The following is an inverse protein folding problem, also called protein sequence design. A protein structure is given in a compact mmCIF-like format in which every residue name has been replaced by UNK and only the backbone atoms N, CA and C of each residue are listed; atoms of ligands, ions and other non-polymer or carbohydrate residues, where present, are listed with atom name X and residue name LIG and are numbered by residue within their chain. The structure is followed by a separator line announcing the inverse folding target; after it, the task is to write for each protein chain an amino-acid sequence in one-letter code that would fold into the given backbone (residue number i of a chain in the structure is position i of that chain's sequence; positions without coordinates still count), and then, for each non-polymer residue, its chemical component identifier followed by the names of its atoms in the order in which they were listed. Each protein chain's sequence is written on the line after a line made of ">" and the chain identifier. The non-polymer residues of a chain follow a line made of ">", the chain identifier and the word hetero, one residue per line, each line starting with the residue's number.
data_IF_054520738776
#
_entry.id   IF_054520738776
#
_cell.length_a   1.000
_cell.length_b   1.000
_cell.length_c   1.000
_cell.angle_alpha   90.00
_cell.angle_beta   90.00
_cell.angle_gamma   90.00
#
_symmetry.space_group_name_H-M   'P 1'
#
loop_
_entity.id
_entity.type
_entity.pdbx_description
1 polymer ?
#
# COMPACT_ATOMS: atom_id res chain seq x y z
N UNK A 1 3.85 15.96 22.18
CA UNK A 1 2.88 14.76 22.20
C UNK A 1 2.94 13.91 21.36
N UNK A 2 3.23 12.87 21.10
CA UNK A 2 2.75 12.78 19.19
C UNK A 2 1.17 12.44 18.99
N UNK A 3 0.51 12.87 17.95
CA UNK A 3 -0.76 12.32 17.47
C UNK A 3 -1.01 10.77 17.97
N UNK A 4 -2.44 10.71 18.24
CA UNK A 4 -3.05 9.40 18.33
C UNK A 4 -3.12 8.61 16.80
N UNK A 5 -2.94 6.91 17.07
CA UNK A 5 -2.62 6.20 15.86
C UNK A 5 -4.17 7.03 14.58
N UNK A 6 -5.17 6.73 15.59
CA UNK A 6 -6.23 7.40 14.25
C UNK A 6 -5.72 8.73 13.24
N UNK A 7 -5.37 9.45 13.86
CA UNK A 7 -4.87 10.91 13.48
C UNK A 7 -3.63 10.22 12.33
N UNK A 8 -3.25 9.90 12.69
CA UNK A 8 -1.68 9.53 11.87
C UNK A 8 -2.28 8.59 10.26
N UNK A 9 -3.45 7.62 10.69
CA UNK A 9 -3.79 7.20 9.54
C UNK A 9 -4.32 8.22 8.62
N UNK A 10 -5.80 8.91 9.28
CA UNK A 10 -6.61 9.62 8.51
C UNK A 10 -5.52 10.48 7.61
N UNK A 11 -4.30 11.25 8.46
CA UNK A 11 -3.71 12.06 7.51
C UNK A 11 -2.80 11.34 6.75
N UNK A 12 -2.37 9.78 6.76
CA UNK A 12 -1.35 9.08 5.47
C UNK A 12 -2.41 9.27 4.34
N UNK A 13 -3.63 8.69 4.54
CA UNK A 13 -4.74 8.07 3.72
C UNK A 13 -5.31 9.32 2.66
N UNK A 14 -5.31 10.68 3.77
CA UNK A 14 -5.33 11.65 2.73
C UNK A 14 -3.94 12.30 1.94
N UNK A 15 -3.00 11.85 2.11
CA UNK A 15 -1.91 12.53 1.67
C UNK A 15 -1.57 10.90 0.61
N UNK A 16 -1.98 10.16 0.83
CA UNK A 16 -2.12 8.70 -0.18
C UNK A 16 -3.05 9.58 -1.31
N UNK A 17 -4.07 9.91 -1.15
CA UNK A 17 -5.36 10.27 -1.93
C UNK A 17 -4.77 11.37 -3.07
N UNK A 18 -3.95 12.22 -2.51
CA UNK A 18 -3.47 13.16 -3.00
C UNK A 18 -2.59 13.01 -3.89
N UNK A 19 -1.41 12.32 -2.99
CA UNK A 19 -0.44 11.82 -4.70
C UNK A 19 -0.75 10.35 -5.27
N UNK A 20 -1.53 10.12 -5.14
CA UNK A 20 -2.42 9.20 -6.43
C UNK A 20 -3.58 10.07 -7.34
N UNK A 21 -3.67 11.24 -6.93
CA UNK A 21 -4.33 12.11 -8.02
C UNK A 21 -5.77 11.72 -7.60
N UNK A 22 -6.43 10.86 -6.63
CA UNK A 22 -7.42 9.89 -6.67
C UNK A 22 -8.92 10.74 -5.75
N UNK A 23 -9.88 10.20 -5.39
CA UNK A 23 -10.93 10.37 -4.48
C UNK A 23 -10.05 9.98 -3.11
N UNK A 24 -10.71 10.30 -2.16
CA UNK A 24 -10.18 9.86 -0.69
C UNK A 24 -11.08 8.18 -0.45
N UNK A 25 -12.43 8.55 -1.59
CA UNK A 25 -13.34 7.42 -1.10
C UNK A 25 -12.12 5.64 -1.66
N UNK A 26 -12.23 6.28 -3.01
CA UNK A 26 -11.29 5.44 -3.27
C UNK A 26 -10.19 4.21 -2.79
N UNK A 27 -9.32 5.23 -1.91
CA UNK A 27 -8.29 5.06 -0.78
C UNK A 27 -8.97 4.10 0.37
N UNK A 28 -10.16 4.74 1.00
CA UNK A 28 -10.81 4.68 2.05
C UNK A 28 -11.08 2.88 2.18
N UNK A 29 -12.28 2.61 0.37
CA UNK A 29 -11.84 1.06 0.19
C UNK A 29 -11.28 0.20 -0.24
N UNK A 30 -10.01 0.45 -0.37
CA UNK A 30 -9.08 -0.14 -0.22
C UNK A 30 -8.46 -0.84 1.18
N UNK A 31 -8.62 0.62 1.80
CA UNK A 31 -8.14 0.63 3.37
C UNK A 31 -9.18 -0.47 3.85
N UNK A 32 -10.57 -0.27 3.89
CA UNK A 32 -11.46 -1.35 4.40
C UNK A 32 -11.48 -2.76 3.78
N UNK A 33 -10.83 -2.68 2.61
CA UNK A 33 -11.04 -4.38 2.09
C UNK A 33 -9.60 -4.97 2.89
N UNK A 34 -8.75 -4.50 3.63
CA UNK A 34 -7.82 -5.21 4.29
C UNK A 34 -8.20 -5.60 5.47
N UNK A 35 -7.85 -7.18 5.35
CA UNK A 35 -8.20 -8.18 6.23
C UNK A 35 -7.50 -9.43 6.24
N UNK A 36 -7.33 -10.54 7.15
CA UNK A 36 -6.63 -11.46 7.40
C UNK A 36 -6.81 -12.74 5.98
N UNK A 37 -8.34 -12.27 5.06
CA UNK A 37 -9.03 -13.08 4.64
C UNK A 37 -8.55 -12.62 3.14
N UNK A 38 -8.57 -11.77 2.66
CA UNK A 38 -8.50 -10.80 2.00
C UNK A 38 -6.59 -10.28 1.31
N UNK A 39 -5.71 -10.54 2.77
CA UNK A 39 -4.14 -9.98 2.74
C UNK A 39 -3.55 -10.84 3.55
N UNK A 40 -2.52 -11.19 2.94
CA UNK A 40 -1.70 -11.78 3.32
C UNK A 40 -0.09 -11.04 3.56
N UNK A 41 0.53 -10.89 4.79
CA UNK A 41 1.52 -10.82 4.88
C UNK A 41 2.99 -11.89 4.74
N UNK A 42 3.48 -11.93 3.97
CA UNK A 42 4.22 -12.75 2.93
C UNK A 42 5.82 -12.20 4.05
N UNK A 43 6.18 -11.53 3.45
CA UNK A 43 7.76 -10.84 4.24
C UNK A 43 7.95 -9.03 4.36
N UNK A 44 8.21 -8.78 5.73
CA UNK A 44 8.51 -7.47 6.30
C UNK A 44 9.97 -7.23 6.04
N UNK A 45 10.31 -6.59 5.09
CA UNK A 45 11.03 -5.98 4.94
C UNK A 45 12.09 -4.73 5.83
N UNK A 46 13.22 -5.09 6.57
CA UNK A 46 13.83 -3.85 7.63
C UNK A 46 15.23 -3.48 7.35
N UNK A 47 15.42 -2.30 7.30
CA UNK A 47 16.33 -1.68 6.96
C UNK A 47 17.13 -0.79 7.65
N UNK A 48 18.00 -0.16 8.68
CA UNK A 48 18.26 0.86 9.19
C UNK A 48 17.51 1.15 10.41
N UNK A 49 16.80 0.10 10.76
CA UNK A 49 16.09 -0.15 12.04
C UNK A 49 14.77 0.23 11.47
N UNK A 50 14.20 0.62 10.44
CA UNK A 50 13.16 0.89 10.06
C UNK A 50 12.10 0.12 9.03
N UNK A 51 10.87 -0.23 8.81
CA UNK A 51 10.20 -1.32 7.98
C UNK A 51 10.72 -0.22 6.47
N UNK A 52 10.85 -1.03 5.47
CA UNK A 52 11.87 -0.42 4.46
C UNK A 52 10.87 -1.00 2.97
N UNK A 53 10.03 -1.73 3.23
CA UNK A 53 9.03 -2.68 2.05
C UNK A 53 8.33 -3.28 2.82
N UNK A 54 7.49 -3.99 2.08
CA UNK A 54 6.59 -5.02 2.61
C UNK A 54 6.29 -6.19 0.94
N UNK A 55 6.40 -7.54 1.08
CA UNK A 55 5.69 -8.47 0.23
C UNK A 55 4.48 -8.96 0.87
N UNK A 56 3.41 -8.88 0.16
CA UNK A 56 1.94 -9.08 0.57
C UNK A 56 1.17 -10.36 -0.32
N UNK A 57 0.53 -11.14 -0.18
CA UNK A 57 -0.69 -11.94 -1.27
C UNK A 57 -1.58 -10.90 -0.98
N UNK A 58 -2.47 -10.59 -2.02
CA UNK A 58 -3.81 -10.02 -1.85
C UNK A 58 -4.84 -10.79 -2.89
N UNK A 59 -5.97 -11.23 -2.16
CA UNK A 59 -6.97 -11.72 -2.69
C UNK A 59 -7.77 -11.11 -4.18
N UNK A 60 -7.83 -11.64 -5.22
CA UNK A 60 -8.67 -11.31 -5.86
C UNK A 60 -10.10 -11.32 -6.02
N UNK A 61 -10.93 -9.35 -6.12
CA UNK A 61 -11.85 -9.66 -5.98
C UNK A 61 -13.03 -10.80 -6.86
N UNK A 62 -12.48 -10.63 -7.78
CA UNK A 62 -13.37 -11.34 -9.27
C UNK A 62 -13.12 -13.13 -9.10
N UNK A 63 -11.70 -13.19 -8.44
CA UNK A 63 -11.54 -14.56 -8.39
C UNK A 63 -11.01 -15.21 -7.46
N UNK A 64 -12.00 -16.19 -6.34
CA UNK A 64 -11.54 -15.69 -4.75
C UNK A 64 -10.07 -16.84 -4.68
N UNK A 65 -10.35 -17.75 -5.76
CA UNK A 65 -9.25 -18.59 -5.39
C UNK A 65 -7.44 -18.11 -5.78
N UNK A 66 -7.74 -17.20 -6.66
CA UNK A 66 -6.65 -16.53 -7.36
C UNK A 66 -5.72 -15.27 -6.12
N UNK A 67 -4.92 -15.44 -5.56
CA UNK A 67 -3.97 -14.43 -5.13
C UNK A 67 -3.14 -13.68 -5.93
N UNK A 68 -2.90 -12.61 -6.15
CA UNK A 68 -1.59 -11.38 -6.41
C UNK A 68 -0.47 -11.40 -5.68
N UNK A 69 0.52 -11.31 -6.07
CA UNK A 69 1.73 -11.38 -5.46
C UNK A 69 1.87 -9.47 -5.14
N UNK A 70 2.32 -8.88 -4.14
CA UNK A 70 2.24 -7.58 -4.57
C UNK A 70 3.92 -7.34 -3.60
N UNK A 71 4.72 -6.75 -4.08
CA UNK A 71 6.14 -6.13 -3.44
C UNK A 71 6.03 -4.69 -3.50
N UNK A 72 5.73 -4.25 -2.17
CA UNK A 72 6.02 -2.47 -2.14
C UNK A 72 7.67 -1.98 -1.29
N UNK A 73 7.90 -0.85 -1.71
CA UNK A 73 8.87 -0.21 -0.69
C UNK A 73 9.48 1.20 -1.27
N UNK A 74 10.38 1.77 -0.60
CA UNK A 74 11.11 2.90 -1.12
C UNK A 74 11.52 3.20 -2.56
N UNK A 75 11.68 2.38 -3.10
CA UNK A 75 12.39 2.68 -4.78
C UNK A 75 11.11 2.29 -5.39
N UNK A 76 10.07 1.75 -5.06
CA UNK A 76 9.34 0.83 -6.34
C UNK A 76 8.33 0.01 -5.89
N UNK A 77 7.15 -0.20 -6.45
CA UNK A 77 6.73 -1.44 -6.58
C UNK A 77 6.37 -2.53 -7.91
N UNK A 78 5.90 -3.56 -7.31
CA UNK A 78 5.56 -4.53 -8.07
C UNK A 78 4.68 -5.36 -8.18
N UNK A 79 3.61 -5.91 -8.79
CA UNK A 79 2.09 -6.99 -8.96
C UNK A 79 2.48 -7.67 -9.48
N UNK A 80 2.17 -9.37 -9.30
CA UNK A 80 1.66 -10.37 -10.19
C UNK A 80 0.40 -9.95 -10.71
N UNK A 81 -0.60 -9.09 -10.76
CA UNK A 81 -1.82 -8.53 -11.52
C UNK A 81 -1.26 -8.00 -12.96
N UNK A 82 -2.40 -8.44 -14.04
CA UNK A 82 -2.23 -8.02 -15.52
C UNK A 82 -1.83 -6.37 -15.41
N UNK A 83 -2.69 -5.83 -14.96
CA UNK A 83 -2.70 -4.39 -15.35
C UNK A 83 -0.89 -3.70 -14.73
N UNK A 84 -0.42 -4.55 -13.75
CA UNK A 84 0.98 -4.20 -13.28
C UNK A 84 2.28 -5.22 -14.02
N UNK A 85 2.34 -5.77 -14.40
CA UNK A 85 2.69 -6.75 -15.23
C UNK A 85 2.81 -6.40 -16.45
N UNK A 86 1.57 -6.31 -17.18
CA UNK A 86 1.67 -6.05 -18.95
C UNK A 86 1.74 -4.29 -18.74
N UNK A 87 0.73 -3.69 -18.07
CA UNK A 87 0.82 -2.31 -18.37
C UNK A 87 1.71 -1.52 -17.46
N UNK A 88 2.75 -2.12 -16.50
CA UNK A 88 3.57 -0.72 -15.57
C UNK A 88 2.33 -0.49 -14.87
N UNK A 89 1.57 -0.59 -14.69
CA UNK A 89 0.27 0.27 -13.76
C UNK A 89 0.40 0.31 -12.05
N UNK A 90 0.22 1.38 -11.54
CA UNK A 90 -0.34 1.48 -10.16
C UNK A 90 -1.46 0.87 -10.43
N UNK A 91 -1.78 -0.48 -9.95
CA UNK A 91 -2.88 -0.83 -9.62
C UNK A 91 -3.45 -0.85 -8.24
N UNK A 92 -4.55 -1.32 -7.84
CA UNK A 92 -5.43 -1.57 -6.33
C UNK A 92 -4.24 -2.11 -5.50
N UNK A 93 -3.55 -3.11 -5.94
CA UNK A 93 -2.92 -4.55 -5.22
C UNK A 93 -1.69 -3.48 -4.64
N UNK A 94 -1.23 -2.95 -5.40
CA UNK A 94 0.13 -1.58 -4.99
C UNK A 94 -0.10 -0.62 -4.01
N UNK A 95 -1.70 -0.59 -3.78
CA UNK A 95 -1.76 0.90 -3.34
C UNK A 95 -1.99 0.05 -1.63
N UNK A 96 -2.97 -1.20 -2.02
CA UNK A 96 -3.40 -2.17 -0.49
C UNK A 96 -1.82 -2.65 0.18
N UNK A 97 -1.04 -2.25 -0.79
CA UNK A 97 0.42 -3.06 -0.40
C UNK A 97 1.00 -1.21 0.53
N UNK A 98 1.04 -0.37 -0.20
CA UNK A 98 1.27 1.48 0.54
C UNK A 98 0.84 1.11 1.87
N UNK A 99 -0.63 1.01 2.27
CA UNK A 99 -1.60 0.89 2.99
C UNK A 99 -1.33 -0.22 4.55
N UNK A 100 -0.87 -1.01 3.80
CA UNK A 100 -0.27 -1.83 4.98
C UNK A 100 1.07 -1.99 5.72
N UNK A 101 1.43 -1.45 4.81
CA UNK A 101 3.06 -0.80 4.78
C UNK A 101 3.00 0.19 5.91
N UNK A 102 2.26 1.45 5.67
CA UNK A 102 1.74 2.36 6.82
C UNK A 102 1.49 1.62 8.13
N UNK A 103 0.66 0.72 8.15
CA UNK A 103 0.04 0.48 8.98
C UNK A 103 1.10 -0.63 10.32
N UNK A 104 1.57 -1.43 9.26
CA UNK A 104 2.65 -2.00 10.25
C UNK A 104 4.14 -1.03 10.78
N UNK A 105 4.48 -0.20 9.74
CA UNK A 105 5.57 0.96 10.84
C UNK A 105 4.67 1.56 11.45
N UNK A 106 3.35 2.25 11.69
CA UNK A 106 2.85 2.92 12.87
C UNK A 106 2.77 1.95 14.32
N UNK A 107 2.58 0.68 13.89
CA UNK A 107 2.60 -0.41 14.51
C UNK A 107 3.46 -0.92 15.51
N UNK A 108 4.88 -1.32 14.95
CA UNK A 108 5.73 -1.64 15.43
C UNK A 108 6.61 -0.47 15.43
N UNK A 109 6.82 0.09 14.88
CA UNK A 109 8.14 1.55 15.13
C UNK A 109 7.45 3.02 15.32
N UNK A 110 6.20 3.19 15.46
CA UNK A 110 5.78 4.35 15.47
C UNK A 110 5.78 5.47 14.29
N UNK A 111 6.50 4.92 13.44
CA UNK A 111 6.75 5.64 12.21
C UNK A 111 5.95 5.45 11.12
N UNK A 112 5.44 6.98 10.63
CA UNK A 112 4.49 6.87 9.01
C UNK A 112 5.27 6.89 8.06
N UNK A 113 4.60 6.38 6.63
CA UNK A 113 5.04 6.61 5.52
C UNK A 113 4.92 7.86 5.22
N UNK A 114 6.09 8.82 4.50
CA UNK A 114 5.09 9.25 3.38
C UNK A 114 5.42 9.41 1.91
N UNK A 115 3.77 9.44 1.75
CA UNK A 115 3.80 8.51 -0.06
C UNK A 115 4.36 10.21 -0.42
N UNK A 116 4.55 11.16 -0.24
CA UNK A 116 5.27 11.84 -1.23
C UNK A 116 6.61 11.52 -1.78
N UNK A 117 7.55 10.91 -0.73
CA UNK A 117 8.76 10.60 -1.35
C UNK A 117 8.70 9.42 -1.96
N UNK A 118 7.79 8.60 -2.68
CA UNK A 118 7.29 7.56 -3.25
C UNK A 118 7.43 7.92 -4.63
N UNK A 119 8.22 8.42 -5.34
CA UNK A 119 8.59 9.18 -6.30
C UNK A 119 8.16 7.85 -7.68
N UNK A 120 8.37 6.52 -7.84
CA UNK A 120 6.74 5.82 -8.21
C UNK A 120 5.47 6.13 -7.82
N UNK A 121 5.06 6.52 -6.68
CA UNK A 121 3.29 6.35 -6.74
C UNK A 121 2.86 7.76 -8.05
N UNK A 122 3.91 8.41 -8.29
CA UNK A 122 3.26 10.01 -9.16
C UNK A 122 3.34 9.37 -10.49
N UNK A 123 4.60 8.41 -10.82
CA UNK A 123 5.31 8.47 -12.54
C UNK A 123 4.01 7.16 -12.86
N UNK A 124 3.45 6.52 -12.37
CA UNK A 124 2.94 5.48 -13.37
C UNK A 124 1.67 5.76 -13.50
N UNK A 125 0.68 5.41 -14.78
CA UNK A 125 -0.21 5.30 -15.20
C UNK A 125 -0.97 4.02 -14.01
N UNK A 126 -2.79 4.55 -13.79
CA UNK A 126 -2.72 4.49 -12.59
C UNK A 126 -4.63 3.52 -13.20
N UNK A 127 -4.97 2.65 -12.58
CA UNK A 127 -5.77 1.62 -12.37
C UNK A 127 -6.29 1.92 -11.24
N UNK A 128 -6.83 2.60 -10.97
CA UNK A 128 -7.96 3.03 -9.48
C UNK A 128 -9.19 2.58 -9.70
#
# INVERSE_FOLDING_TARGET
>A
MQPPIDERVRSFLLSLSRALGTRIENVLDLYLYVSPETVRIVEIVERGGKIAGLRLAVRSRKKPDVWYYVAVGEYGAKCTCEGNTIGGKICRHIIIGVITWNMISLIKRGEDIDPTKLTWLSQGEREI
#
